data_IF_836569716424
#
_entry.id   IF_836569716424
#
_cell.length_a   1.000
_cell.length_b   1.000
_cell.length_c   1.000
_cell.angle_alpha   90.00
_cell.angle_beta   90.00
_cell.angle_gamma   90.00
#
_symmetry.space_group_name_H-M   'P 1'
#
loop_
_entity.id
_entity.type
_entity.pdbx_description
1 polymer ?
#
# COMPACT_ATOMS: atom_id res chain seq x y z
N UNK A 1 19.34 -2.99 -12.38
CA UNK A 1 19.73 -3.48 -13.37
C UNK A 1 18.54 -4.76 -13.20
N UNK A 2 18.91 -5.55 -12.15
CA UNK A 2 17.74 -6.76 -12.14
C UNK A 2 16.00 -6.52 -12.06
N UNK A 3 15.39 -6.29 -11.50
CA UNK A 3 14.07 -5.63 -11.60
C UNK A 3 13.43 -5.36 -12.59
N UNK A 4 14.15 -4.72 -13.86
CA UNK A 4 13.68 -4.08 -14.99
C UNK A 4 14.08 -5.10 -15.82
N UNK A 5 14.61 -5.87 -16.07
CA UNK A 5 14.89 -7.10 -16.82
C UNK A 5 13.56 -8.05 -16.16
N UNK A 6 13.43 -8.19 -15.56
CA UNK A 6 12.37 -9.36 -14.80
C UNK A 6 11.16 -8.72 -15.53
N UNK A 7 10.76 -7.37 -15.37
CA UNK A 7 9.77 -6.57 -15.81
C UNK A 7 9.06 -6.73 -17.48
N UNK A 8 10.41 -6.65 -18.33
CA UNK A 8 10.50 -6.46 -19.56
C UNK A 8 10.63 -7.87 -20.42
N UNK A 9 10.63 -9.05 -19.36
CA UNK A 9 10.27 -10.24 -20.14
C UNK A 9 8.80 -11.11 -19.91
N UNK A 10 8.50 -10.02 -19.61
CA UNK A 10 6.70 -10.85 -19.15
C UNK A 10 6.82 -11.88 -17.71
N UNK A 11 7.76 -10.79 -16.85
CA UNK A 11 7.52 -11.08 -15.33
C UNK A 11 6.70 -10.77 -14.68
N UNK A 12 6.64 -9.02 -15.01
CA UNK A 12 4.92 -9.01 -14.34
C UNK A 12 3.33 -9.92 -14.27
N UNK A 13 3.64 -10.35 -16.09
CA UNK A 13 2.37 -11.38 -15.45
C UNK A 13 2.63 -12.62 -14.48
N UNK A 14 3.48 -13.22 -14.64
CA UNK A 14 4.03 -13.97 -13.80
C UNK A 14 3.92 -13.80 -12.20
N UNK A 15 4.40 -12.47 -11.98
CA UNK A 15 4.27 -12.15 -10.39
C UNK A 15 2.99 -11.80 -10.14
N UNK A 16 2.05 -11.64 -11.73
CA UNK A 16 0.58 -11.15 -11.23
C UNK A 16 0.14 -12.56 -10.64
N UNK A 17 0.19 -13.87 -10.48
CA UNK A 17 -0.43 -15.17 -10.40
C UNK A 17 -0.02 -15.74 -8.88
N UNK A 18 0.97 -14.92 -8.27
CA UNK A 18 1.09 -14.83 -6.91
C UNK A 18 -0.10 -14.51 -6.36
N UNK A 19 -1.16 -13.28 -7.03
CA UNK A 19 -2.65 -12.89 -6.22
C UNK A 19 -3.66 -14.21 -6.84
N UNK A 20 -3.34 -15.00 -7.16
CA UNK A 20 -4.42 -16.29 -7.11
C UNK A 20 -4.68 -16.81 -5.78
N UNK A 21 -3.64 -16.60 -5.43
CA UNK A 21 -3.58 -17.76 -4.00
C UNK A 21 -4.26 -16.31 -3.29
N UNK A 22 -5.83 -16.77 -2.71
CA UNK A 22 -6.33 -16.03 -1.47
C UNK A 22 -6.42 -16.47 -0.18
N UNK A 23 -5.21 -16.73 -0.08
CA UNK A 23 -4.94 -17.63 1.37
C UNK A 23 -4.17 -16.75 1.98
N UNK A 24 -3.94 -16.44 3.25
CA UNK A 24 -3.21 -15.55 4.73
C UNK A 24 -1.90 -15.71 3.96
N UNK A 25 -1.19 -17.05 4.20
CA UNK A 25 0.34 -17.38 4.01
C UNK A 25 0.71 -16.62 2.88
N UNK A 26 0.11 -16.12 1.92
CA UNK A 26 0.35 -15.54 0.52
C UNK A 26 0.81 -13.71 0.82
N UNK A 27 -0.16 -13.35 1.42
CA UNK A 27 0.17 -12.01 1.85
C UNK A 27 1.56 -11.73 1.91
N UNK A 28 2.43 -11.60 2.57
CA UNK A 28 3.91 -11.47 3.16
C UNK A 28 4.10 -11.08 1.56
N UNK A 29 3.97 -12.38 0.47
CA UNK A 29 4.74 -12.67 -0.82
C UNK A 29 3.76 -11.16 -1.79
N UNK A 30 2.76 -11.34 -1.61
CA UNK A 30 1.93 -10.29 -2.51
C UNK A 30 2.37 -8.81 -2.20
N UNK A 31 2.54 -8.30 -0.61
CA UNK A 31 3.01 -7.21 -0.35
C UNK A 31 4.56 -7.50 -0.93
N UNK A 32 5.55 -7.97 -0.62
CA UNK A 32 7.00 -7.94 -1.27
C UNK A 32 6.52 -7.60 -3.09
N UNK A 33 5.79 -8.35 -3.76
CA UNK A 33 5.50 -7.77 -4.92
C UNK A 33 5.32 -6.45 -5.57
N UNK A 34 4.35 -5.69 -4.60
CA UNK A 34 3.86 -4.63 -4.09
C UNK A 34 4.57 -3.47 -4.17
N UNK A 35 5.30 -4.00 -3.17
CA UNK A 35 6.49 -2.83 -2.71
C UNK A 35 7.43 -2.81 -4.51
N UNK A 36 7.97 -4.26 -5.05
CA UNK A 36 8.80 -4.09 -5.81
C UNK A 36 7.77 -3.15 -7.04
N UNK A 37 6.97 -3.39 -7.28
CA UNK A 37 6.07 -2.43 -7.92
C UNK A 37 6.01 -1.12 -7.64
N UNK A 38 6.08 -0.75 -6.41
CA UNK A 38 6.07 0.79 -5.74
C UNK A 38 7.45 1.14 -6.26
N UNK A 39 8.57 0.56 -5.76
CA UNK A 39 10.22 0.58 -6.52
C UNK A 39 10.02 0.87 -8.02
N UNK A 40 9.96 0.47 -8.83
CA UNK A 40 9.82 0.33 -10.15
C UNK A 40 9.38 1.78 -10.51
N UNK A 41 8.18 1.71 -9.82
CA UNK A 41 7.27 3.23 -10.19
C UNK A 41 8.08 4.57 -9.98
N UNK A 42 8.25 4.78 -8.97
CA UNK A 42 8.95 5.39 -8.20
C UNK A 42 10.61 5.77 -8.93
N UNK A 43 10.73 4.82 -8.94
CA UNK A 43 12.81 5.06 -9.80
C UNK A 43 12.31 5.50 -11.49
N UNK A 44 10.80 5.03 -11.85
CA UNK A 44 10.67 5.65 -13.12
C UNK A 44 10.30 7.34 -13.14
N UNK A 45 9.67 7.54 -12.11
CA UNK A 45 9.10 9.07 -11.51
C UNK A 45 10.29 9.93 -11.42
N UNK A 46 11.61 9.31 -11.04
CA UNK A 46 13.07 9.95 -10.25
C UNK A 46 13.79 9.90 -11.27
N UNK A 47 13.59 9.27 -13.23
CA UNK A 47 14.63 9.33 -13.67
C UNK A 47 14.47 10.07 -14.96
N UNK A 48 16.01 10.62 -14.88
CA UNK A 48 16.00 11.36 -16.06
C UNK A 48 17.38 10.97 -17.04
N UNK A 49 16.83 11.69 -18.35
CA UNK A 49 18.06 11.50 -19.32
C UNK A 49 18.00 10.41 -19.81
N UNK A 50 18.87 9.55 -20.28
CA UNK A 50 19.08 8.56 -20.99
C UNK A 50 18.04 7.20 -19.72
N UNK A 51 18.09 6.84 -19.06
CA UNK A 51 17.65 6.26 -17.98
C UNK A 51 16.10 6.23 -18.09
N UNK A 52 15.31 7.71 -18.22
CA UNK A 52 14.39 7.93 -18.28
C UNK A 52 13.62 6.92 -19.58
N UNK A 53 14.36 7.21 -20.68
CA UNK A 53 14.32 7.16 -22.10
C UNK A 53 14.29 5.02 -21.61
N UNK A 54 15.31 4.65 -21.50
CA UNK A 54 15.17 2.93 -21.19
C UNK A 54 13.49 2.69 -20.12
N UNK A 55 14.01 3.48 -19.46
CA UNK A 55 12.12 3.31 -18.02
C UNK A 55 10.95 2.92 -19.46
N UNK A 56 10.84 4.54 -20.07
CA UNK A 56 9.54 4.72 -20.75
C UNK A 56 9.13 3.76 -21.65
N UNK A 57 10.56 3.12 -22.56
CA UNK A 57 10.43 1.85 -23.52
C UNK A 57 9.65 0.83 -23.01
N UNK A 58 10.04 0.69 -21.77
CA UNK A 58 8.71 -0.09 -20.67
C UNK A 58 7.60 0.34 -20.51
N UNK A 59 6.67 -0.51 -20.90
CA UNK A 59 5.32 -0.15 -21.17
C UNK A 59 4.80 -0.47 -19.98
N UNK A 60 5.26 0.03 -18.33
CA UNK A 60 4.72 -0.57 -17.35
C UNK A 60 3.17 -0.13 -17.68
N UNK A 61 2.89 0.94 -17.68
CA UNK A 61 1.70 1.51 -17.58
C UNK A 61 0.85 0.79 -18.57
N UNK A 62 1.09 0.49 -19.48
CA UNK A 62 -0.03 -0.69 -20.26
C UNK A 62 -0.28 -1.90 -19.38
N UNK A 63 1.10 -2.75 -18.89
CA UNK A 63 1.07 -3.56 -18.18
C UNK A 63 0.05 -3.54 -17.15
N UNK A 64 0.31 -2.51 -16.25
CA UNK A 64 -0.16 -2.32 -15.02
C UNK A 64 -1.85 -2.12 -15.60
N UNK A 65 -2.33 -1.11 -16.50
CA UNK A 65 -3.85 -1.02 -17.02
C UNK A 65 -4.53 -2.07 -17.26
N UNK A 66 -3.77 -3.51 -18.39
CA UNK A 66 -3.91 -4.91 -18.81
C UNK A 66 -3.82 -5.56 -18.13
N UNK A 67 -2.89 -5.94 -17.00
CA UNK A 67 -2.47 -7.00 -16.25
C UNK A 67 -3.11 -7.17 -15.25
N UNK A 68 -4.29 -6.23 -14.67
CA UNK A 68 -5.42 -6.51 -13.61
C UNK A 68 -4.83 -5.90 -12.21
N UNK A 69 -4.01 -5.74 -12.31
CA UNK A 69 -3.20 -4.78 -11.03
C UNK A 69 -3.94 -4.15 -10.11
N UNK A 70 -4.28 -2.98 -10.91
CA UNK A 70 -5.43 -2.23 -9.85
C UNK A 70 -6.11 -2.86 -9.13
N UNK A 71 -7.51 -4.04 -9.38
CA UNK A 71 -7.98 -4.19 -8.72
C UNK A 71 -7.65 -5.35 -7.73
N UNK A 72 -6.35 -5.76 -7.69
CA UNK A 72 -5.57 -6.72 -7.12
C UNK A 72 -4.93 -5.93 -5.86
N UNK A 73 -4.55 -4.49 -5.97
CA UNK A 73 -3.70 -4.36 -5.58
C UNK A 73 -4.88 -2.73 -4.27
N UNK A 74 -5.97 -2.40 -4.92
CA UNK A 74 -7.05 -2.26 -4.34
C UNK A 74 -7.63 -3.44 -3.06
N UNK A 75 -7.39 -4.52 -3.49
CA UNK A 75 -8.15 -5.61 -2.42
C UNK A 75 -6.79 -6.19 -1.41
N UNK A 76 -5.69 -5.63 -1.51
CA UNK A 76 -4.98 -5.81 -0.74
C UNK A 76 -5.14 -4.64 0.44
N UNK A 77 -5.58 -3.24 0.45
CA UNK A 77 -5.55 -2.42 1.21
C UNK A 77 -7.02 -2.75 2.12
N UNK A 78 -8.40 -3.61 2.02
CA UNK A 78 -9.41 -4.02 2.20
C UNK A 78 -8.71 -5.22 3.40
N UNK A 79 -8.19 -5.99 3.16
CA UNK A 79 -6.99 -7.12 3.55
C UNK A 79 -6.14 -6.51 4.58
N UNK A 80 -5.50 -5.50 4.60
CA UNK A 80 -4.46 -4.64 5.26
C UNK A 80 -5.37 -4.01 6.40
N UNK A 81 -6.57 -3.42 6.12
CA UNK A 81 -7.43 -2.66 7.05
C UNK A 81 -8.40 -3.11 7.81
N UNK A 82 -8.03 -4.58 7.74
CA UNK A 82 -9.06 -5.62 8.58
C UNK A 82 -8.06 -6.59 9.38
N UNK A 83 -6.96 -6.44 9.41
CA UNK A 83 -6.25 -7.85 9.39
C UNK A 83 -6.60 -7.86 11.19
N UNK A 84 -7.16 -9.38 11.38
CA UNK A 84 -7.36 -9.87 12.44
C UNK A 84 -6.40 -10.81 13.41
N UNK A 85 -4.93 -10.79 12.73
CA UNK A 85 -3.94 -11.53 13.11
C UNK A 85 -3.22 -10.98 14.32
N UNK A 86 -2.96 -10.09 15.07
CA UNK A 86 -2.86 -9.41 16.41
C UNK A 86 -3.55 -9.54 17.51
N UNK A 87 -4.34 -11.13 17.62
CA UNK A 87 -4.99 -11.56 18.52
C UNK A 87 -4.22 -12.41 19.20
N UNK A 88 -3.06 -12.78 18.50
CA UNK A 88 -1.94 -13.48 19.41
C UNK A 88 -0.59 -12.71 20.13
N UNK A 89 -0.31 -11.82 20.07
CA UNK A 89 0.78 -11.07 20.08
C UNK A 89 0.47 -10.21 22.06
N UNK A 90 -1.19 -9.97 21.77
CA UNK A 90 -1.63 -9.13 22.98
C UNK A 90 -2.81 -9.71 23.73
N UNK A 91 -2.09 -10.37 24.74
CA UNK A 91 -2.49 -11.50 25.46
C UNK A 91 -2.86 -10.30 26.63
N UNK A 92 -2.75 -8.97 26.66
CA UNK A 92 -2.82 -8.39 27.66
C UNK A 92 -4.09 -7.34 26.94
N UNK A 93 -4.53 -7.38 26.68
CA UNK A 93 -5.71 -6.02 25.77
C UNK A 93 -7.11 -7.18 26.24
N UNK A 94 -7.05 -8.49 25.86
CA UNK A 94 -8.38 -9.22 25.73
C UNK A 94 -9.23 -8.55 27.42
N UNK A 95 -8.87 -8.21 28.02
CA UNK A 95 -9.24 -7.94 29.66
C UNK A 95 -9.70 -6.66 29.37
N UNK A 96 -9.97 -5.76 28.76
CA UNK A 96 -10.67 -4.43 28.60
C UNK A 96 -11.46 -4.28 27.26
N UNK A 97 -12.71 -4.25 27.87
CA UNK A 97 -13.70 -4.37 26.17
C UNK A 97 -13.41 -3.25 25.64
N UNK A 98 -12.72 -2.44 24.97
CA UNK A 98 -12.19 -1.58 23.98
C UNK A 98 -10.83 -1.93 23.19
N UNK A 99 -10.85 -2.24 22.39
CA UNK A 99 -9.73 -2.26 21.45
C UNK A 99 -10.41 -2.38 20.21
N UNK A 100 -10.09 -1.42 19.34
CA UNK A 100 -10.32 -1.13 18.24
C UNK A 100 -9.03 -1.98 17.35
N UNK A 101 -9.20 -3.17 16.72
CA UNK A 101 -8.55 -3.44 15.08
C UNK A 101 -6.97 -2.26 15.31
N UNK A 102 -5.97 -2.57 15.94
CA UNK A 102 -5.22 -1.75 14.71
C UNK A 102 -4.84 -2.14 13.73
N UNK A 103 -4.59 -1.73 12.70
CA UNK A 103 -4.25 -2.16 11.35
C UNK A 103 -3.06 -1.69 11.73
N UNK A 104 -2.08 -2.61 10.63
CA UNK A 104 -1.05 -3.14 10.46
C UNK A 104 -0.05 -1.69 9.84
N UNK A 105 0.19 -1.09 10.41
CA UNK A 105 1.14 0.15 9.64
C UNK A 105 1.68 0.29 8.53
N UNK A 106 2.40 -0.47 8.95
CA UNK A 106 3.83 -1.14 7.56
C UNK A 106 2.84 -1.73 6.50
N UNK A 107 2.06 -2.69 6.67
CA UNK A 107 1.50 -3.36 5.60
C UNK A 107 0.69 -2.22 4.48
N UNK A 108 -0.55 -1.55 5.71
CA UNK A 108 -0.74 -0.31 4.89
C UNK A 108 -0.39 0.81 4.34
N UNK A 109 0.75 1.47 5.01
CA UNK A 109 1.56 2.23 4.23
C UNK A 109 2.20 1.61 3.00
N UNK A 110 2.56 0.03 2.51
CA UNK A 110 3.24 0.12 1.92
C UNK A 110 2.38 -0.15 0.72
N UNK A 111 1.06 -0.57 1.19
CA UNK A 111 -0.38 -0.42 -0.09
C UNK A 111 -0.71 0.42 -0.13
N UNK A 112 -0.65 1.94 0.58
CA UNK A 112 -1.33 3.04 0.12
C UNK A 112 -0.29 3.55 -0.58
N UNK A 113 0.74 3.97 -0.45
CA UNK A 113 2.10 4.06 -1.29
C UNK A 113 1.89 3.75 -2.53
N UNK A 114 2.16 2.12 -2.88
CA UNK A 114 2.07 1.49 -4.44
C UNK A 114 0.62 2.17 -5.16
N UNK A 115 -0.20 2.36 -4.23
CA UNK A 115 -1.83 2.62 -4.72
C UNK A 115 -1.23 4.79 -5.16
N UNK A 116 -0.89 5.00 -4.46
CA UNK A 116 -0.39 6.26 -4.87
C UNK A 116 0.48 6.46 -5.63
N UNK A 117 1.66 5.96 -6.47
CA UNK A 117 2.20 5.33 -7.60
C UNK A 117 1.67 5.16 -8.36
N UNK A 118 0.49 4.32 -8.45
CA UNK A 118 -0.11 3.60 -9.44
C UNK A 118 -1.19 4.44 -9.80
N UNK A 119 -1.86 5.62 -9.19
CA UNK A 119 -3.30 6.54 -9.67
C UNK A 119 -3.37 7.17 -10.48
N UNK A 120 -2.47 7.39 -11.23
CA UNK A 120 -2.45 8.10 -12.88
C UNK A 120 -2.57 6.72 -13.73
N UNK A 121 -2.77 5.83 -13.83
CA UNK A 121 -2.91 4.55 -14.14
C UNK A 121 -4.30 3.78 -13.74
N UNK A 122 -4.62 3.47 -12.70
CA UNK A 122 -5.43 2.98 -11.87
C UNK A 122 -6.77 3.98 -10.99
N UNK A 123 -6.97 4.95 -11.47
CA UNK A 123 -7.54 6.02 -10.51
C UNK A 123 -9.39 5.66 -11.01
N UNK A 124 -9.56 5.07 -11.96
CA UNK A 124 -11.34 4.87 -12.01
C UNK A 124 -11.39 3.42 -11.21
N UNK A 125 -10.30 2.36 -10.39
CA UNK A 125 -10.39 1.34 -9.82
C UNK A 125 -10.76 2.02 -8.63
N UNK A 126 -9.28 3.17 -8.14
CA UNK A 126 -9.08 3.41 -6.89
C UNK A 126 -9.97 4.23 -6.44
N UNK A 127 -11.22 4.63 -6.80
CA UNK A 127 -12.20 5.81 -6.54
C UNK A 127 -12.99 5.00 -5.74
N UNK A 128 -13.39 3.35 -6.17
CA UNK A 128 -14.31 2.44 -5.36
C UNK A 128 -13.92 1.82 -3.74
N UNK A 129 -12.41 2.74 -3.80
CA UNK A 129 -11.52 2.67 -2.39
C UNK A 129 -11.74 3.65 -1.28
N UNK A 130 -12.24 5.01 -2.44
CA UNK A 130 -11.89 6.58 -1.02
C UNK A 130 -12.58 6.17 0.10
N UNK A 131 -14.18 5.15 0.19
CA UNK A 131 -14.88 5.12 1.28
C UNK A 131 -14.05 4.34 2.65
N UNK A 132 -13.08 3.45 1.93
CA UNK A 132 -12.22 2.79 2.95
C UNK A 132 -10.48 3.90 3.23
N UNK A 133 -10.47 4.27 2.30
CA UNK A 133 -9.40 5.19 2.62
C UNK A 133 -9.87 6.53 3.77
N UNK A 134 -10.49 7.09 3.17
CA UNK A 134 -11.15 7.73 4.62
C UNK A 134 -11.35 7.68 5.57
N UNK A 135 -11.89 6.11 5.96
CA UNK A 135 -11.77 5.80 7.30
C UNK A 135 -10.84 5.18 7.96
N UNK A 136 -9.89 4.73 7.23
CA UNK A 136 -8.30 4.90 7.56
C UNK A 136 -7.44 6.18 8.33
N UNK A 137 -7.95 6.90 7.91
CA UNK A 137 -7.14 8.47 7.92
C UNK A 137 -8.25 8.80 9.09
N UNK A 138 -9.04 8.84 9.59
CA UNK A 138 -9.72 8.89 10.53
C UNK A 138 -9.28 7.88 11.59
N UNK A 139 -9.20 7.05 11.30
CA UNK A 139 -8.72 5.50 12.35
C UNK A 139 -7.97 6.24 12.92
N UNK A 140 -6.76 6.55 12.16
CA UNK A 140 -5.01 7.41 12.66
C UNK A 140 -5.15 8.33 12.98
N UNK A 141 -6.16 8.97 12.71
CA UNK A 141 -6.14 10.72 13.44
C UNK A 141 -6.67 10.63 14.53
N UNK A 142 -7.43 9.79 14.87
CA UNK A 142 -8.06 8.80 16.70
C UNK A 142 -6.67 8.43 17.43
N UNK A 143 -6.06 7.32 16.52
CA UNK A 143 -4.70 6.88 17.25
C UNK A 143 -3.66 7.99 17.74
N UNK A 144 -3.42 8.67 16.28
CA UNK A 144 -2.02 10.04 16.42
C UNK A 144 -3.12 10.84 17.97
N UNK A 145 -3.92 10.88 17.97
CA UNK A 145 -4.73 11.63 18.68
C UNK A 145 -4.54 11.35 20.38
N UNK A 146 -4.93 10.14 20.41
CA UNK A 146 -4.68 8.94 21.77
C UNK A 146 -3.45 9.09 22.02
N UNK A 147 -2.60 8.30 21.12
CA UNK A 147 -0.76 8.31 21.81
C UNK A 147 -0.84 9.83 21.99
N UNK A 148 -0.81 11.11 21.57
CA UNK A 148 -0.62 12.39 22.38
C UNK A 148 -0.66 12.36 23.48
N UNK A 149 -1.65 12.12 24.37
CA UNK A 149 -2.13 11.74 25.45
C UNK A 149 -2.34 10.98 26.44
N UNK A 150 -0.94 9.60 25.32
CA UNK A 150 -0.87 8.79 25.92
C UNK A 150 0.66 8.31 26.55
N UNK A 151 1.58 9.17 26.12
CA UNK A 151 2.76 8.87 26.05
C UNK A 151 3.61 10.43 26.82
N UNK A 152 4.35 9.99 27.94
CA UNK A 152 5.22 10.90 28.29
C UNK A 152 6.92 10.36 28.11
N UNK A 153 7.01 9.47 26.77
CA UNK A 153 8.10 8.94 26.18
C UNK A 153 7.89 8.59 25.06
N UNK A 154 8.54 9.61 23.98
CA UNK A 154 9.01 9.46 23.13
C UNK A 154 8.61 8.66 21.71
N UNK A 155 7.51 8.43 21.54
CA UNK A 155 6.70 7.35 20.15
C UNK A 155 6.20 8.18 19.44
N UNK A 156 5.72 9.10 19.53
CA UNK A 156 5.25 9.85 18.76
C UNK A 156 5.55 10.50 17.19
N UNK A 157 6.61 10.18 16.32
CA UNK A 157 7.22 10.10 15.48
C UNK A 157 6.42 8.67 14.01
N UNK A 158 6.47 8.37 14.06
CA UNK A 158 6.01 7.25 13.43
C UNK A 158 4.95 7.31 13.09
N UNK A 159 3.71 8.12 13.20
CA UNK A 159 2.21 7.93 13.18
C UNK A 159 2.25 9.29 12.25
N UNK A 160 3.46 10.14 12.15
CA UNK A 160 2.80 11.46 11.52
C UNK A 160 3.59 11.51 10.05
N UNK A 161 4.43 10.37 10.08
CA UNK A 161 5.40 10.51 8.64
C UNK A 161 4.59 9.41 7.37
N UNK A 162 3.74 8.26 8.05
CA UNK A 162 2.49 7.40 7.93
C UNK A 162 1.09 7.76 7.60
N UNK A 163 1.09 9.29 8.14
CA UNK A 163 -0.09 10.12 7.87
C UNK A 163 -0.10 10.98 6.24
N UNK A 164 0.95 11.54 5.90
CA UNK A 164 1.29 12.60 4.87
C UNK A 164 1.25 11.84 3.61
N UNK A 165 1.84 10.24 3.32
CA UNK A 165 1.98 9.70 2.01
C UNK A 165 -0.06 9.20 1.59
N UNK A 166 -0.67 9.02 3.08
CA UNK A 166 -2.05 9.21 3.11
C UNK A 166 -3.38 10.36 2.53
N UNK A 167 -2.85 11.40 2.96
CA UNK A 167 -3.62 12.39 2.77
C UNK A 167 -2.78 12.72 0.88
N UNK A 168 -1.86 12.36 0.35
CA UNK A 168 -1.82 12.43 -0.81
C UNK A 168 -2.21 11.48 -1.90
N UNK A 169 -2.49 10.35 -1.61
CA UNK A 169 -3.24 9.68 -2.37
C UNK A 169 -5.14 10.38 -2.25
N UNK A 170 -5.59 10.30 -1.74
CA UNK A 170 -7.16 10.70 -1.02
C UNK A 170 -7.12 11.90 -2.22
N UNK A 171 -6.07 13.72 -2.31
CA UNK A 171 -6.17 14.13 -2.91
C UNK A 171 -6.31 14.12 -4.80
N UNK A 172 -5.49 13.24 -4.97
CA UNK A 172 -4.68 12.72 -6.27
C UNK A 172 -6.00 11.99 -7.25
N UNK A 173 -7.04 11.05 -5.95
CA UNK A 173 -8.11 10.99 -6.43
C UNK A 173 -9.25 11.80 -6.36
N UNK A 174 -9.61 12.69 -5.59
CA UNK A 174 -10.50 13.93 -5.74
C UNK A 174 -10.40 14.90 -6.99
N UNK A 175 -9.06 15.24 -8.02
CA UNK A 175 -9.14 16.18 -8.66
C UNK A 175 -8.90 15.09 -9.75
#
# INVERSE_FOLDING_TARGET
MGQQVLAQNGGLEVLRKVFDKKDFQSLPLQLKVVALLHDLLMEREEAEGERLHQLQRFKLDKQLASGGWCPVVSSLLTVASFDRRDRRYDMGAALKNEMPLRPDHDTVDKVVSAMSSMVGVCRNQFIDTLPLLRNLARTYDDLAYKEQFQDNDDGGFHTQVVMATRRNIIVKLQV
#
